data_IF_940754055493
#
_entry.id   IF_940754055493
#
_cell.length_a   1.000
_cell.length_b   1.000
_cell.length_c   1.000
_cell.angle_alpha   90.00
_cell.angle_beta   90.00
_cell.angle_gamma   90.00
#
_symmetry.space_group_name_H-M   'P 1'
#
loop_
_entity.id
_entity.type
_entity.pdbx_description
1 polymer ?
#
# COMPACT_ATOMS: atom_id res chain seq x y z
N UNK A 1 -20.55 5.23 24.09
CA UNK A 1 -19.55 6.23 23.50
C UNK A 1 -18.51 5.37 22.77
N UNK A 2 -17.96 4.83 23.21
CA UNK A 2 -16.79 3.73 22.36
C UNK A 2 -17.19 3.65 21.01
N UNK A 3 -18.29 2.97 20.45
CA UNK A 3 -18.46 3.08 19.31
C UNK A 3 -18.80 3.98 18.58
N UNK A 4 -19.31 5.04 18.62
CA UNK A 4 -19.16 6.57 18.58
C UNK A 4 -17.54 6.77 17.95
N UNK A 5 -17.03 6.61 19.13
CA UNK A 5 -15.41 7.47 18.99
C UNK A 5 -14.69 6.25 18.11
N UNK A 6 -15.00 5.08 17.34
CA UNK A 6 -14.31 4.04 16.77
C UNK A 6 -14.64 4.60 15.06
N UNK A 7 -15.92 4.71 14.97
CA UNK A 7 -16.81 4.90 13.81
C UNK A 7 -16.07 6.53 13.25
N UNK A 8 -16.17 7.73 14.23
CA UNK A 8 -15.50 9.03 13.97
C UNK A 8 -14.17 9.32 13.60
N UNK A 9 -13.50 8.39 14.19
CA UNK A 9 -12.05 7.82 13.75
C UNK A 9 -11.82 7.08 12.65
N UNK A 10 -13.09 6.54 12.52
CA UNK A 10 -12.33 5.59 11.22
C UNK A 10 -13.12 6.36 10.07
N UNK A 11 -13.95 7.04 9.99
CA UNK A 11 -14.79 8.21 9.02
C UNK A 11 -13.42 9.35 8.51
N UNK A 12 -12.92 9.80 9.62
CA UNK A 12 -11.91 11.01 9.74
C UNK A 12 -10.30 10.55 8.86
N UNK A 13 -10.30 9.15 9.53
CA UNK A 13 -8.89 8.30 8.81
C UNK A 13 -9.41 8.24 7.32
N UNK A 14 -10.27 7.95 7.10
CA UNK A 14 -10.63 7.31 5.58
C UNK A 14 -10.84 8.39 4.85
N UNK A 15 -10.84 9.55 5.23
CA UNK A 15 -11.35 11.21 4.45
C UNK A 15 -10.01 11.61 4.52
N UNK A 16 -9.35 11.36 5.34
CA UNK A 16 -8.36 12.34 5.14
C UNK A 16 -7.02 11.48 4.27
N UNK A 17 -7.13 9.70 4.32
CA UNK A 17 -6.15 9.00 3.58
C UNK A 17 -6.79 9.48 2.01
N UNK A 18 -8.26 9.66 1.65
CA UNK A 18 -8.56 10.07 0.61
C UNK A 18 -7.75 11.31 -0.24
N UNK A 19 -7.94 12.14 0.80
CA UNK A 19 -7.02 13.66 0.48
C UNK A 19 -5.47 13.45 0.36
N UNK A 20 -4.93 12.38 1.55
CA UNK A 20 -3.84 11.93 1.02
C UNK A 20 -3.30 11.03 -0.42
N UNK A 21 -4.30 10.36 -0.56
CA UNK A 21 -3.97 9.90 -1.88
C UNK A 21 -3.91 10.71 -3.06
N UNK A 22 -5.13 12.04 -3.39
CA UNK A 22 -5.02 13.18 -3.92
C UNK A 22 -3.71 13.53 -4.31
N UNK A 23 -3.50 14.08 -3.31
CA UNK A 23 -2.10 14.98 -2.85
C UNK A 23 -0.57 14.24 -3.28
N UNK A 24 -1.23 13.00 -2.98
CA UNK A 24 0.49 11.73 -3.70
C UNK A 24 0.47 11.57 -4.67
N UNK A 25 -0.89 11.88 -5.63
CA UNK A 25 -1.25 11.38 -7.06
C UNK A 25 -0.79 12.95 -8.09
N UNK A 26 -1.15 14.02 -7.43
CA UNK A 26 -0.69 15.19 -7.99
C UNK A 26 0.62 15.04 -7.93
N UNK A 27 1.51 14.93 -6.40
CA UNK A 27 3.07 14.78 -6.42
C UNK A 27 4.19 14.04 -7.00
N UNK A 28 3.08 13.15 -7.44
CA UNK A 28 3.61 12.06 -8.14
C UNK A 28 4.12 12.80 -9.52
N UNK A 29 2.34 12.85 -10.10
CA UNK A 29 2.29 13.63 -11.50
C UNK A 29 3.33 14.74 -11.62
N UNK A 30 3.51 15.71 -10.73
CA UNK A 30 4.61 17.33 -10.91
C UNK A 30 5.69 16.49 -10.90
N UNK A 31 5.79 15.53 -10.30
CA UNK A 31 7.43 14.89 -10.17
C UNK A 31 7.96 14.13 -11.50
N UNK A 32 7.01 13.38 -12.05
CA UNK A 32 7.19 12.50 -13.17
C UNK A 32 7.24 13.08 -14.60
N UNK A 33 6.07 14.32 -14.84
CA UNK A 33 6.65 15.63 -15.56
C UNK A 33 8.15 16.30 -15.70
N UNK A 34 8.19 16.18 -14.79
CA UNK A 34 9.43 17.58 -14.44
C UNK A 34 10.63 16.27 -14.84
N UNK A 35 11.01 15.36 -14.12
CA UNK A 35 11.88 14.79 -14.52
C UNK A 35 11.87 13.77 -15.62
N UNK A 36 10.91 13.74 -15.90
CA UNK A 36 10.79 12.92 -17.21
C UNK A 36 11.20 11.37 -16.91
N UNK A 37 11.56 10.35 -17.72
CA UNK A 37 11.51 9.15 -17.89
C UNK A 37 12.83 8.56 -16.89
N UNK A 38 14.00 9.06 -17.34
CA UNK A 38 15.17 8.38 -16.44
C UNK A 38 15.30 8.91 -15.23
N UNK A 39 14.87 10.17 -14.83
CA UNK A 39 15.56 10.19 -13.55
C UNK A 39 14.27 10.02 -12.71
N UNK A 40 13.01 10.00 -13.12
CA UNK A 40 12.05 9.45 -12.25
C UNK A 40 12.50 8.30 -12.08
N UNK A 41 12.85 7.19 -13.02
CA UNK A 41 13.72 6.26 -13.05
C UNK A 41 14.59 6.32 -11.62
N UNK A 42 15.33 7.08 -11.50
CA UNK A 42 16.86 7.24 -10.63
C UNK A 42 15.70 7.50 -9.56
N UNK A 43 14.51 8.62 -9.13
CA UNK A 43 13.35 8.76 -8.17
C UNK A 43 12.79 7.21 -7.41
N UNK A 44 12.82 6.90 -8.15
CA UNK A 44 11.78 5.20 -7.66
C UNK A 44 13.07 4.22 -7.24
N UNK A 45 14.27 4.18 -7.93
CA UNK A 45 15.16 3.11 -7.73
C UNK A 45 15.60 4.09 -6.21
N UNK A 46 16.15 5.22 -5.99
CA UNK A 46 16.23 5.36 -4.64
C UNK A 46 15.65 5.33 -3.49
N UNK A 47 14.14 5.35 -4.01
CA UNK A 47 12.29 5.31 -2.85
C UNK A 47 12.70 3.99 -2.76
N UNK A 48 13.08 2.78 -3.56
CA UNK A 48 12.85 1.56 -2.96
C UNK A 48 13.72 1.06 -2.62
N UNK A 49 15.24 1.53 -3.10
CA UNK A 49 16.35 0.88 -2.65
C UNK A 49 15.86 0.70 -0.66
N UNK A 50 15.54 2.65 -0.11
CA UNK A 50 15.91 2.63 0.96
C UNK A 50 14.24 2.09 1.69
N UNK A 51 13.54 1.63 0.83
CA UNK A 51 12.30 0.80 1.47
C UNK A 51 12.62 -0.65 1.82
N UNK A 52 13.22 -1.37 1.32
CA UNK A 52 14.25 -2.20 2.10
C UNK A 52 15.17 -2.03 3.27
N UNK A 53 15.49 -1.06 3.20
CA UNK A 53 16.26 -0.56 4.84
C UNK A 53 15.10 -0.20 6.18
N UNK A 54 14.07 0.07 5.25
CA UNK A 54 12.98 0.34 6.25
C UNK A 54 12.78 -0.50 7.01
N UNK A 55 12.40 -2.27 6.45
CA UNK A 55 11.93 -3.37 7.24
C UNK A 55 12.88 -3.94 7.82
N UNK A 56 14.12 -4.05 7.18
CA UNK A 56 15.28 -3.93 8.05
C UNK A 56 15.12 -3.06 9.34
N UNK A 57 15.19 -1.64 9.64
CA UNK A 57 14.72 -1.16 10.91
C UNK A 57 13.91 -1.44 11.63
N UNK A 58 12.11 -1.90 10.87
CA UNK A 58 11.18 -2.28 12.17
C UNK A 58 11.54 -3.49 12.66
N UNK A 59 12.13 -4.32 12.60
CA UNK A 59 12.21 -5.53 13.02
C UNK A 59 10.78 -6.33 13.16
N UNK A 60 9.82 -5.90 13.39
CA UNK A 60 8.87 -6.19 14.10
C UNK A 60 8.20 -5.58 14.81
N UNK A 61 9.06 -4.31 15.13
CA UNK A 61 8.66 -3.89 16.51
C UNK A 61 7.28 -2.55 17.00
N UNK A 62 6.94 -1.88 15.89
CA UNK A 62 5.41 -1.38 15.94
C UNK A 62 4.38 -2.30 16.49
N UNK A 63 4.12 -3.68 15.67
CA UNK A 63 3.06 -4.55 16.27
C UNK A 63 3.42 -5.27 17.66
N UNK A 64 4.56 -5.53 18.12
CA UNK A 64 5.17 -5.60 19.09
C UNK A 64 4.70 -5.08 20.46
N UNK A 65 5.24 -3.09 20.16
CA UNK A 65 5.16 -2.34 20.70
C UNK A 65 3.53 -1.69 21.45
N UNK A 66 2.73 -1.81 20.01
CA UNK A 66 1.20 -1.80 20.69
C UNK A 66 0.58 -3.13 21.04
N UNK A 67 0.95 -3.86 20.65
CA UNK A 67 0.65 -5.06 21.95
C UNK A 67 0.68 -4.83 23.16
N UNK A 68 2.11 -4.75 23.38
CA UNK A 68 2.69 -4.22 24.96
C UNK A 68 1.92 -3.15 25.06
N UNK A 69 1.99 -2.15 24.70
CA UNK A 69 1.71 -0.97 25.84
C UNK A 69 -0.35 -0.93 25.64
N UNK A 70 -0.77 -1.82 25.07
CA UNK A 70 -2.32 -2.26 25.11
C UNK A 70 -2.56 -3.01 26.42
N UNK A 71 -1.59 -3.61 27.18
CA UNK A 71 -2.02 -4.49 28.16
C UNK A 71 -2.41 -3.90 29.39
N UNK A 72 -3.45 -4.30 30.13
CA UNK A 72 -3.38 -3.96 31.28
C UNK A 72 -2.59 -4.01 32.34
N UNK A 73 -2.31 -2.60 32.97
CA UNK A 73 -0.96 -2.40 34.34
C UNK A 73 0.13 -2.29 33.00
N UNK A 74 0.15 -2.47 32.11
CA UNK A 74 1.32 -2.26 31.33
C UNK A 74 2.37 -0.94 31.32
N UNK A 75 4.17 -0.53 32.13
CA UNK A 75 4.75 0.58 32.00
C UNK A 75 4.38 1.00 30.72
N UNK A 76 3.79 1.75 30.09
CA UNK A 76 3.73 2.53 29.14
C UNK A 76 4.95 2.93 28.44
N UNK A 77 4.96 3.79 29.52
CA UNK A 77 6.37 4.76 29.09
C UNK A 77 8.19 3.66 28.77
N UNK A 78 8.00 2.88 29.80
CA UNK A 78 8.99 2.20 29.74
C UNK A 78 9.63 1.76 28.43
N UNK A 79 7.82 1.14 27.87
CA UNK A 79 7.71 0.55 26.91
C UNK A 79 7.97 0.99 25.80
N UNK A 80 7.02 2.22 25.24
CA UNK A 80 7.35 2.92 24.30
C UNK A 80 8.92 3.67 24.06
N UNK A 81 9.07 4.18 25.15
CA UNK A 81 10.79 4.35 25.24
C UNK A 81 11.22 3.65 24.75
N UNK A 82 11.82 2.27 25.47
CA UNK A 82 12.58 1.65 25.02
C UNK A 82 12.45 1.10 23.27
N UNK A 83 11.17 1.00 22.95
CA UNK A 83 11.11 0.49 21.59
C UNK A 83 11.25 2.01 20.58
N UNK A 84 11.00 3.06 21.43
CA UNK A 84 11.48 4.07 20.02
C UNK A 84 13.09 3.59 19.99
N UNK A 85 13.69 4.16 21.04
CA UNK A 85 15.39 3.97 21.53
C UNK A 85 15.86 2.98 20.29
N UNK A 86 15.29 1.80 20.94
CA UNK A 86 15.63 0.72 19.81
C UNK A 86 15.28 0.85 18.68
N UNK A 87 14.61 1.17 18.11
CA UNK A 87 13.69 1.61 16.59
C UNK A 87 14.98 2.63 16.27
N UNK A 88 15.08 3.75 16.79
CA UNK A 88 15.91 4.97 16.55
C UNK A 88 17.20 4.70 16.17
N UNK A 89 18.35 3.80 16.92
CA UNK A 89 19.38 3.40 16.79
C UNK A 89 19.35 1.88 15.63
N UNK A 90 18.78 1.10 15.42
CA UNK A 90 18.69 0.03 14.48
C UNK A 90 18.74 1.06 13.48
N UNK A 91 17.67 1.82 13.10
CA UNK A 91 17.16 2.68 12.14
C UNK A 91 18.60 3.29 11.73
N UNK A 92 19.02 4.24 12.70
CA UNK A 92 20.47 4.81 12.35
C UNK A 92 21.71 4.08 11.87
N UNK A 93 21.59 2.58 12.37
CA UNK A 93 22.69 1.84 11.75
C UNK A 93 22.54 1.34 10.44
N UNK A 94 20.92 0.91 10.17
CA UNK A 94 20.65 0.84 8.44
C UNK A 94 20.79 1.86 7.75
N UNK A 95 20.05 2.75 7.89
CA UNK A 95 20.16 3.97 7.29
C UNK A 95 21.18 4.71 6.90
N UNK A 96 22.38 4.68 7.80
CA UNK A 96 23.39 4.71 7.41
C UNK A 96 24.46 3.49 6.48
N UNK A 97 24.25 2.60 6.58
CA UNK A 97 24.84 1.44 5.55
C UNK A 97 24.38 1.86 4.71
N UNK A 98 22.65 1.87 4.18
CA UNK A 98 22.20 2.29 3.03
C UNK A 98 23.30 3.23 1.87
N UNK A 99 23.85 3.94 1.92
CA UNK A 99 24.57 5.01 1.66
C UNK A 99 25.90 4.62 0.97
N UNK A 100 26.32 3.40 2.13
CA UNK A 100 27.56 2.45 2.19
C UNK A 100 27.24 1.60 1.11
N UNK A 101 26.08 0.62 1.01
CA UNK A 101 25.63 -0.23 0.43
C UNK A 101 25.82 -0.10 -1.42
N UNK A 102 24.85 1.11 -1.37
CA UNK A 102 24.74 1.42 -2.93
C UNK A 102 25.58 1.99 -3.98
N UNK A 103 26.67 2.31 -3.17
CA UNK A 103 28.27 2.27 -3.85
C UNK A 103 28.58 0.60 -4.72
N UNK A 104 28.58 0.09 -4.12
CA UNK A 104 28.88 -0.92 -4.54
C UNK A 104 27.62 -1.72 -5.65
N UNK A 105 26.57 -1.00 -6.10
CA UNK A 105 25.92 -1.09 -7.07
C UNK A 105 25.87 -0.02 -8.27
N UNK A 106 25.81 -0.75 -9.63
CA UNK A 106 26.02 0.25 -11.03
C UNK A 106 25.36 1.34 -10.80
N UNK A 107 24.88 2.37 -10.21
CA UNK A 107 24.16 2.99 -9.89
C UNK A 107 25.02 4.58 -10.23
N UNK A 108 24.09 5.44 -10.98
CA UNK A 108 24.88 6.69 -11.08
C UNK A 108 24.81 7.35 -9.98
N UNK A 109 26.16 8.52 -9.98
CA UNK A 109 26.60 9.56 -8.62
C UNK A 109 25.16 10.11 -8.08
N UNK A 110 24.10 10.56 -9.02
CA UNK A 110 22.82 11.22 -8.64
C UNK A 110 22.08 9.99 -7.61
N UNK A 111 22.13 9.01 -7.77
CA UNK A 111 21.23 8.14 -7.47
C UNK A 111 21.62 8.19 -6.06
N UNK A 112 22.78 7.62 -5.92
CA UNK A 112 24.21 7.39 -5.06
C UNK A 112 23.89 8.83 -3.19
N UNK A 113 23.68 9.59 -4.20
CA UNK A 113 23.65 11.46 -3.44
C UNK A 113 21.83 10.75 -3.12
N UNK A 114 21.03 10.58 -4.01
CA UNK A 114 19.71 10.47 -3.36
C UNK A 114 19.28 9.53 -2.76
N UNK A 115 20.26 8.26 -2.60
CA UNK A 115 19.90 7.62 -1.34
C UNK A 115 20.54 8.52 0.11
N UNK A 116 21.92 8.73 -0.30
CA UNK A 116 22.20 9.19 0.74
C UNK A 116 21.38 10.08 1.84
N UNK A 117 20.53 11.39 0.76
CA UNK A 117 20.01 12.46 1.19
C UNK A 117 18.61 11.62 1.85
N UNK A 118 18.21 10.68 0.81
CA UNK A 118 16.66 10.23 1.15
C UNK A 118 16.50 9.34 2.54
N UNK A 119 17.95 8.81 2.95
CA UNK A 119 18.25 7.96 3.60
C UNK A 119 17.92 8.51 5.23
N UNK A 120 17.82 9.98 5.10
CA UNK A 120 17.63 10.52 6.62
C UNK A 120 15.56 11.10 6.47
N UNK A 121 15.01 11.18 5.46
CA UNK A 121 13.62 11.00 5.21
C UNK A 121 13.03 9.55 5.47
N UNK A 122 13.60 8.63 5.50
CA UNK A 122 13.17 7.51 5.61
C UNK A 122 13.74 6.63 7.06
N UNK A 123 14.32 7.15 7.55
CA UNK A 123 14.83 7.29 8.92
C UNK A 123 13.97 7.84 10.22
N UNK A 124 13.79 9.07 9.52
CA UNK A 124 12.33 10.10 10.37
C UNK A 124 10.86 8.68 10.04
N UNK A 125 10.95 8.46 8.77
CA UNK A 125 9.24 7.58 8.68
C UNK A 125 9.86 6.49 9.50
N UNK A 126 10.40 6.00 9.40
CA UNK A 126 10.68 4.69 10.11
C UNK A 126 10.31 4.78 12.27
N UNK A 127 11.45 5.79 12.10
CA UNK A 127 10.91 5.95 13.73
C UNK A 127 9.36 6.12 14.38
N UNK A 128 8.64 6.92 12.96
CA UNK A 128 6.88 7.41 13.18
C UNK A 128 6.54 6.11 13.51
N UNK A 129 6.51 5.31 12.79
CA UNK A 129 6.09 4.13 13.17
C UNK A 129 5.52 3.55 14.94
N UNK A 130 6.62 3.92 15.75
CA UNK A 130 6.51 3.78 17.23
C UNK A 130 5.64 4.42 17.70
N UNK A 131 5.76 5.63 17.15
CA UNK A 131 4.82 6.65 17.50
C UNK A 131 3.56 6.40 17.05
N UNK A 132 3.37 6.15 15.86
CA UNK A 132 1.88 5.83 15.59
C UNK A 132 0.93 4.78 16.48
N UNK A 133 1.86 3.59 17.15
CA UNK A 133 1.28 2.97 18.12
C UNK A 133 0.70 3.27 19.54
N UNK A 134 1.22 4.63 19.56
CA UNK A 134 0.72 5.35 20.73
C UNK A 134 -0.93 5.69 20.37
N UNK A 135 -0.99 6.26 19.62
CA UNK A 135 -2.23 7.16 18.72
C UNK A 135 -3.21 6.10 18.16
N UNK A 136 -2.95 5.06 18.36
CA UNK A 136 -3.69 3.82 17.87
C UNK A 136 -3.88 3.22 18.90
N UNK A 137 -3.49 3.21 20.09
CA UNK A 137 -3.81 2.53 21.91
C UNK A 137 -4.74 3.60 22.33
N UNK A 138 -4.79 5.29 21.83
CA UNK A 138 -5.49 6.06 22.79
C UNK A 138 -6.72 6.33 21.61
N UNK A 139 -6.63 5.44 20.66
CA UNK A 139 -7.72 5.85 19.83
C UNK A 139 -7.66 6.95 19.07
N UNK A 140 -6.65 7.78 18.91
CA UNK A 140 -6.55 9.38 18.46
C UNK A 140 -5.55 9.62 17.46
N UNK A 141 -6.12 8.69 16.47
CA UNK A 141 -5.34 8.29 14.66
C UNK A 141 -5.53 10.02 14.12
N UNK A 142 -6.51 11.21 14.40
CA UNK A 142 -6.77 12.25 13.90
C UNK A 142 -5.13 13.00 13.99
N UNK A 143 -4.37 12.69 15.11
CA UNK A 143 -2.97 13.84 15.45
C UNK A 143 -2.05 13.09 14.31
N UNK A 144 -2.23 11.78 13.91
CA UNK A 144 -1.33 10.96 12.98
C UNK A 144 -1.44 11.81 11.57
N UNK A 145 -2.78 11.70 11.22
CA UNK A 145 -3.39 12.83 9.72
C UNK A 145 -3.34 13.60 9.77
N UNK A 146 -3.12 14.54 10.66
CA UNK A 146 -2.81 16.25 10.72
C UNK A 146 -1.26 15.97 10.37
N UNK A 147 -0.41 15.07 10.77
CA UNK A 147 1.15 15.24 11.04
C UNK A 147 1.48 14.56 9.33
N UNK A 148 0.62 13.41 8.68
CA UNK A 148 0.63 13.26 7.78
C UNK A 148 0.45 13.90 6.26
N UNK A 149 -0.68 14.95 6.18
CA UNK A 149 -1.25 15.86 5.37
C UNK A 149 -0.74 16.99 5.79
N UNK A 150 0.51 17.56 6.43
CA UNK A 150 0.68 18.60 7.16
C UNK A 150 2.15 18.46 6.00
N UNK A 151 2.55 16.69 6.35
CA UNK A 151 3.81 16.63 5.53
C UNK A 151 3.68 16.63 3.85
N UNK A 152 2.98 16.34 3.65
CA UNK A 152 2.73 15.44 2.58
C UNK A 152 2.31 17.47 1.43
N UNK A 153 1.30 18.37 2.37
CA UNK A 153 1.54 19.76 2.03
C UNK A 153 2.58 20.22 1.77
N UNK A 154 3.59 20.34 2.64
CA UNK A 154 5.33 20.75 2.72
C UNK A 154 5.83 20.24 1.51
N UNK A 155 5.74 18.66 1.20
CA UNK A 155 6.40 18.27 0.37
C UNK A 155 5.91 19.00 -0.90
N UNK A 156 5.16 18.86 -1.19
CA UNK A 156 4.19 19.23 -2.07
C UNK A 156 4.44 20.98 -3.18
N UNK A 157 4.25 21.51 -1.95
CA UNK A 157 4.41 22.97 -2.14
C UNK A 157 6.43 22.83 -2.43
N UNK A 158 6.95 22.28 -1.73
CA UNK A 158 8.86 22.13 -2.14
C UNK A 158 8.66 22.03 -3.18
N UNK A 159 7.99 20.64 -4.09
CA UNK A 159 8.27 20.21 -4.94
C UNK A 159 8.09 20.54 -6.34
N UNK A 160 6.78 21.88 -6.25
CA UNK A 160 6.43 22.93 -6.98
C UNK A 160 7.00 24.02 -6.76
N UNK A 161 7.55 24.51 -5.64
CA UNK A 161 8.93 25.33 -5.52
C UNK A 161 10.05 25.31 -6.53
N UNK A 162 10.50 24.06 -6.44
CA UNK A 162 11.84 23.66 -6.73
C UNK A 162 11.58 23.20 -8.54
N UNK A 163 10.61 23.00 -8.97
CA UNK A 163 10.76 23.05 -10.34
C UNK A 163 10.23 24.01 -10.55
N UNK A 164 9.34 25.65 -10.34
CA UNK A 164 9.28 26.49 -10.63
C UNK A 164 11.14 27.10 -10.75
N UNK A 165 11.82 26.74 -9.94
CA UNK A 165 13.46 26.95 -9.87
C UNK A 165 13.82 26.74 -10.52
N UNK A 166 13.89 25.12 -11.06
CA UNK A 166 14.47 24.03 -11.70
C UNK A 166 15.91 23.91 -11.07
N UNK A 167 15.61 23.88 -9.71
CA UNK A 167 16.58 23.10 -8.90
C UNK A 167 17.31 21.57 -9.35
N UNK A 168 16.63 21.04 -10.07
CA UNK A 168 16.97 19.21 -10.90
C UNK A 168 16.55 18.63 -9.95
N UNK A 169 17.01 16.98 -10.22
CA UNK A 169 16.73 15.63 -9.49
C UNK A 169 16.65 15.67 -7.47
N UNK A 170 18.05 16.08 -7.36
CA UNK A 170 18.04 16.02 -5.85
C UNK A 170 17.32 17.02 -5.05
N UNK A 171 17.19 18.16 -6.00
CA UNK A 171 16.11 19.01 -4.73
C UNK A 171 14.72 18.18 -4.63
N UNK A 172 13.95 16.77 -5.50
CA UNK A 172 12.90 16.64 -5.18
C UNK A 172 13.06 15.52 -3.79
N UNK A 173 14.49 15.38 -4.04
CA UNK A 173 14.61 14.15 -2.85
C UNK A 173 14.48 15.29 -1.65
N UNK A 174 15.23 16.25 -1.49
CA UNK A 174 14.91 17.07 -0.11
C UNK A 174 13.80 17.53 -0.14
N UNK A 175 12.99 17.73 -0.88
CA UNK A 175 11.02 18.10 -0.38
C UNK A 175 10.60 17.27 0.11
N UNK A 176 11.26 15.71 -0.87
CA UNK A 176 10.80 14.03 0.44
C UNK A 176 11.23 14.20 1.55
N UNK A 177 12.11 14.39 1.90
CA UNK A 177 12.85 14.37 3.27
C UNK A 177 12.47 15.60 4.28
N UNK A 178 12.01 16.75 3.64
CA UNK A 178 11.39 17.95 4.06
C UNK A 178 10.29 17.87 4.81
N UNK A 179 9.16 16.95 3.55
CA UNK A 179 7.69 16.54 4.41
C UNK A 179 7.87 15.37 5.17
N UNK A 180 8.81 14.66 5.38
CA UNK A 180 8.98 13.41 6.06
C UNK A 180 9.47 14.13 7.60
N UNK A 181 10.15 15.09 7.52
CA UNK A 181 10.58 15.65 8.58
C UNK A 181 9.16 16.65 9.41
N UNK A 182 9.24 17.22 8.34
CA UNK A 182 6.98 17.83 9.27
C UNK A 182 6.29 17.05 9.86
N UNK A 183 6.19 16.03 8.91
CA UNK A 183 5.28 15.05 9.26
C UNK A 183 5.75 14.12 10.79
N UNK A 184 7.15 13.83 10.72
CA UNK A 184 8.13 12.80 12.12
C UNK A 184 7.47 14.27 13.39
N UNK A 185 7.99 15.52 13.27
CA UNK A 185 8.40 16.01 14.51
C UNK A 185 6.49 16.64 14.60
N UNK A 186 5.63 16.89 13.93
CA UNK A 186 4.46 16.82 14.63
C UNK A 186 3.76 15.34 15.09
N UNK A 187 4.02 14.87 14.41
CA UNK A 187 3.45 13.23 15.05
C UNK A 187 4.14 13.06 16.81
N UNK A 188 5.63 13.40 16.57
CA UNK A 188 6.24 13.42 17.97
C UNK A 188 6.18 14.56 19.35
N UNK A 189 6.01 15.53 18.68
CA UNK A 189 5.23 16.61 19.76
C UNK A 189 3.70 16.39 20.43
N UNK A 190 2.74 15.22 18.99
CA UNK A 190 1.21 14.85 19.76
C UNK A 190 1.51 13.45 20.36
N UNK A 191 2.38 12.76 20.41
CA UNK A 191 2.80 11.82 21.00
C UNK A 191 2.96 12.02 22.49
N UNK A 192 3.96 13.18 22.70
CA UNK A 192 4.36 13.43 24.37
C UNK A 192 3.32 13.59 25.15
N UNK A 193 2.38 14.38 24.34
CA UNK A 193 0.81 14.64 25.72
C UNK A 193 0.36 13.48 25.88
N UNK A 194 0.70 12.39 25.66
CA UNK A 194 0.01 10.98 25.89
C UNK A 194 1.11 10.49 26.70
N UNK A 195 1.86 10.12 25.87
CA UNK A 195 3.76 9.21 26.78
C UNK A 195 4.50 10.25 26.56
N UNK A 196 5.10 10.70 27.60
CA UNK A 196 6.44 11.17 27.49
C UNK A 196 7.65 10.60 27.22
N UNK A 197 8.21 10.63 25.51
CA UNK A 197 9.07 9.22 25.36
C UNK A 197 10.52 9.92 25.63
N UNK A 198 11.32 9.28 26.50
CA UNK A 198 13.12 9.66 26.65
C UNK A 198 13.73 8.53 26.20
N UNK A 199 15.00 8.87 25.59
CA UNK A 199 15.94 7.88 25.45
C UNK A 199 16.03 6.30 26.87
N UNK A 200 15.84 5.11 26.70
CA UNK A 200 15.99 4.39 27.71
C UNK A 200 17.04 2.99 27.53
N UNK A 201 17.45 2.64 27.65
CA UNK A 201 18.72 1.58 27.46
C UNK A 201 18.21 0.27 28.44
N UNK A 202 17.40 -0.94 28.23
CA UNK A 202 16.83 -1.42 28.73
C UNK A 202 16.98 -2.76 28.58
N UNK A 203 18.51 -3.38 28.00
CA UNK A 203 19.14 -4.37 26.95
C UNK A 203 18.28 -5.95 27.31
N UNK A 204 17.78 -5.83 29.07
CA UNK A 204 16.95 -7.23 28.77
C UNK A 204 15.99 -7.09 28.10
N UNK A 205 15.38 -6.16 28.37
CA UNK A 205 13.81 -5.59 27.51
C UNK A 205 14.01 -5.81 25.89
N UNK A 206 15.09 -5.19 25.22
CA UNK A 206 15.63 -5.22 23.87
C UNK A 206 15.62 -6.34 23.67
N UNK A 207 16.20 -7.68 24.26
CA UNK A 207 16.58 -8.88 23.81
C UNK A 207 15.36 -9.97 24.11
N UNK A 208 14.14 -9.43 24.58
CA UNK A 208 13.03 -9.85 25.09
C UNK A 208 12.45 -9.49 23.76
N UNK A 209 12.38 -8.18 23.13
CA UNK A 209 11.63 -7.63 22.16
C UNK A 209 11.64 -8.06 21.04
N UNK A 210 12.96 -8.52 20.82
CA UNK A 210 13.28 -8.67 19.28
C UNK A 210 13.05 -10.12 19.36
N UNK A 211 13.70 -10.59 20.14
CA UNK A 211 12.98 -12.47 20.19
C UNK A 211 11.96 -12.68 19.91
N UNK A 212 10.75 -11.73 19.96
CA UNK A 212 9.11 -11.98 19.97
C UNK A 212 9.10 -11.36 18.70
N UNK A 213 9.53 -10.27 18.09
CA UNK A 213 9.81 -9.49 17.01
C UNK A 213 9.74 -10.23 15.85
N UNK A 214 11.08 -10.74 15.58
CA UNK A 214 11.62 -11.26 14.78
C UNK A 214 11.06 -12.32 14.08
N UNK A 215 9.86 -12.99 14.25
CA UNK A 215 9.15 -14.23 13.45
C UNK A 215 8.16 -13.56 12.51
N UNK A 216 7.73 -11.87 13.11
CA UNK A 216 7.17 -11.14 12.39
C UNK A 216 7.53 -10.49 11.47
N UNK A 217 8.88 -10.06 12.07
CA UNK A 217 10.10 -9.54 10.94
C UNK A 217 10.04 -10.30 10.02
N UNK A 218 10.40 -11.42 9.70
CA UNK A 218 10.71 -12.26 8.73
C UNK A 218 9.70 -12.35 7.75
N UNK A 219 8.18 -12.57 7.98
CA UNK A 219 7.29 -12.26 7.71
C UNK A 219 7.22 -10.95 6.55
N UNK A 220 7.44 -9.85 7.20
CA UNK A 220 7.25 -8.47 6.43
C UNK A 220 8.48 -8.41 5.41
N UNK A 221 9.95 -8.75 6.34
CA UNK A 221 10.46 -8.90 4.95
C UNK A 221 10.44 -9.81 3.54
N UNK A 222 9.79 -11.31 3.63
CA UNK A 222 9.18 -12.03 2.55
C UNK A 222 7.80 -11.06 1.85
N UNK A 223 7.06 -10.52 2.43
CA UNK A 223 6.02 -9.79 1.69
C UNK A 223 6.71 -8.07 1.12
N UNK A 224 7.82 -7.30 1.56
CA UNK A 224 8.62 -6.11 1.03
C UNK A 224 9.50 -6.98 -0.33
N UNK A 225 10.00 -8.23 -0.29
CA UNK A 225 11.29 -8.48 -1.17
C UNK A 225 9.63 -9.03 -2.37
N UNK A 226 8.83 -9.42 -2.27
CA UNK A 226 7.99 -10.01 -3.13
C UNK A 226 7.42 -8.91 -3.47
N UNK A 227 6.69 -7.92 -3.07
CA UNK A 227 6.35 -6.46 -3.74
C UNK A 227 7.27 -5.53 -4.61
N UNK A 228 8.47 -5.38 -3.90
CA UNK A 228 9.49 -4.50 -3.98
C UNK A 228 10.76 -5.21 -5.54
N UNK A 229 10.77 -6.39 -5.14
CA UNK A 229 12.03 -7.03 -5.93
C UNK A 229 11.94 -6.69 -7.48
N UNK A 230 11.02 -6.67 -8.22
CA UNK A 230 10.43 -6.07 -9.68
C UNK A 230 11.14 -4.98 -9.85
N UNK A 231 11.26 -3.89 -9.09
CA UNK A 231 11.84 -2.56 -9.19
C UNK A 231 13.32 -2.41 -9.12
N UNK A 232 14.10 -3.41 -8.56
CA UNK A 232 15.55 -3.79 -7.92
C UNK A 232 16.45 -4.19 -9.08
N UNK A 233 15.44 -5.65 -9.34
CA UNK A 233 16.14 -6.59 -10.53
C UNK A 233 15.71 -5.94 -11.74
N UNK A 234 15.03 -5.07 -12.34
CA UNK A 234 14.43 -3.99 -13.25
C UNK A 234 15.70 -3.21 -13.42
N UNK A 235 16.22 -2.66 -12.47
CA UNK A 235 17.18 -1.02 -12.44
C UNK A 235 18.69 -1.74 -12.64
N UNK A 236 18.66 -3.14 -12.20
CA UNK A 236 19.83 -3.98 -11.98
C UNK A 236 20.20 -4.62 -13.98
N UNK A 237 19.10 -4.64 -14.36
CA UNK A 237 18.98 -5.80 -15.95
C UNK A 237 18.86 -4.59 -17.17
N UNK A 238 18.38 -3.26 -16.51
CA UNK A 238 17.53 -2.27 -17.25
C UNK A 238 18.18 -1.16 -17.89
N UNK A 239 17.63 -0.68 -18.60
CA UNK A 239 18.05 1.42 -18.50
C UNK A 239 17.12 1.98 -17.59
N UNK A 240 17.55 2.94 -16.80
CA UNK A 240 16.31 3.45 -15.81
C UNK A 240 14.93 4.19 -16.61
N UNK A 241 15.19 4.22 -18.31
CA UNK A 241 13.67 4.61 -18.53
C UNK A 241 12.69 3.50 -17.94
N UNK A 242 13.23 2.33 -18.34
CA UNK A 242 12.25 1.46 -18.21
C UNK A 242 11.82 0.88 -16.51
N UNK A 243 12.91 1.63 -15.75
CA UNK A 243 12.34 1.35 -14.48
C UNK A 243 11.24 3.17 -14.48
N UNK A 244 11.30 3.77 -14.69
CA UNK A 244 10.49 5.12 -14.62
C UNK A 244 9.08 4.38 -15.38
N UNK A 245 9.09 4.08 -16.57
CA UNK A 245 8.35 3.15 -17.04
C UNK A 245 7.33 2.45 -16.16
N UNK A 246 8.11 1.68 -15.70
CA UNK A 246 7.04 0.90 -14.84
C UNK A 246 6.62 0.98 -13.36
N UNK A 247 7.65 1.66 -13.10
CA UNK A 247 7.14 3.04 -11.47
C UNK A 247 5.93 3.86 -11.35
N UNK A 248 5.85 4.58 -12.37
CA UNK A 248 4.54 5.06 -12.49
C UNK A 248 3.50 4.27 -12.66
N UNK A 249 3.25 3.22 -13.86
CA UNK A 249 2.01 2.45 -13.81
C UNK A 249 2.12 1.68 -11.85
N UNK A 250 3.30 1.11 -11.50
CA UNK A 250 3.21 0.58 -10.47
C UNK A 250 2.36 1.21 -8.92
N UNK A 251 3.02 2.65 -8.86
CA UNK A 251 2.73 3.84 -8.23
C UNK A 251 0.99 4.12 -8.17
N UNK A 252 0.74 3.88 -9.47
CA UNK A 252 -0.86 3.93 -9.67
C UNK A 252 -1.22 2.86 -9.19
N UNK A 253 -1.09 1.47 -9.31
CA UNK A 253 -1.40 -0.08 -8.68
C UNK A 253 -1.27 0.22 -6.94
N UNK A 254 -0.28 0.89 -6.20
CA UNK A 254 -0.46 0.96 -5.25
C UNK A 254 -1.34 1.76 -4.37
N UNK A 255 -1.83 2.68 -4.99
CA UNK A 255 -2.57 3.92 -4.28
C UNK A 255 -4.22 3.46 -4.49
N UNK A 256 -4.26 2.12 -5.65
CA UNK A 256 -5.49 1.01 -5.42
C UNK A 256 -5.52 0.56 -4.70
N UNK A 257 -4.59 -0.48 -3.87
CA UNK A 257 -4.70 -1.08 -3.05
C UNK A 257 -5.07 -0.46 -1.92
N UNK A 258 -5.09 0.54 -1.16
CA UNK A 258 -5.42 1.51 -0.12
C UNK A 258 -7.10 0.37 0.08
N UNK A 259 -7.89 0.55 -0.94
CA UNK A 259 -8.84 0.30 -0.84
C UNK A 259 -9.38 -0.68 -0.26
N UNK A 260 -9.10 -1.79 -0.81
CA UNK A 260 -9.17 -3.19 -0.09
C UNK A 260 -8.86 -3.13 1.06
N UNK A 261 -7.75 -2.91 1.29
CA UNK A 261 -6.82 -3.04 2.43
C UNK A 261 -7.32 -2.51 3.87
N UNK A 262 -8.15 -0.95 3.46
CA UNK A 262 -9.01 -0.36 4.78
C UNK A 262 -10.25 -0.85 4.77
N UNK A 263 -11.01 -1.22 3.38
CA UNK A 263 -12.75 -2.14 3.63
C UNK A 263 -12.51 -3.16 4.62
N UNK A 264 -11.58 -4.69 4.31
CA UNK A 264 -11.55 -5.51 5.16
C UNK A 264 -10.91 -5.18 6.09
N UNK A 265 -10.03 -4.28 6.15
CA UNK A 265 -9.89 -4.18 8.10
C UNK A 265 -10.59 -4.12 8.97
N UNK A 266 -11.63 -2.78 8.06
CA UNK A 266 -12.75 -2.86 9.66
C UNK A 266 -14.04 -4.12 9.04
N UNK A 267 -13.89 -5.19 8.42
CA UNK A 267 -14.64 -6.42 8.69
C UNK A 267 -13.59 -7.35 9.64
N UNK A 268 -12.34 -7.73 9.75
CA UNK A 268 -11.32 -8.25 10.25
C UNK A 268 -12.66 -9.10 11.94
N UNK A 269 -12.64 -7.65 12.93
CA UNK A 269 -12.85 -8.23 14.03
C UNK A 269 -14.25 -9.10 13.46
N UNK A 270 -15.50 -8.83 12.73
CA UNK A 270 -16.62 -9.63 12.51
C UNK A 270 -16.24 -10.94 12.18
N UNK A 271 -15.54 -11.15 11.20
CA UNK A 271 -14.65 -12.02 10.75
C UNK A 271 -13.84 -13.19 12.08
N UNK A 272 -13.26 -12.66 12.87
CA UNK A 272 -12.89 -12.82 14.09
C UNK A 272 -13.29 -13.65 14.64
N UNK A 273 -14.84 -12.48 15.27
CA UNK A 273 -15.85 -13.26 16.21
C UNK A 273 -16.18 -14.35 15.76
N UNK A 274 -16.59 -14.37 14.53
CA UNK A 274 -17.55 -15.82 14.22
C UNK A 274 -17.03 -17.36 13.87
N UNK A 275 -15.92 -17.09 13.42
CA UNK A 275 -15.36 -17.99 12.60
C UNK A 275 -14.86 -19.20 13.37
N UNK A 276 -15.19 -19.17 14.82
CA UNK A 276 -15.45 -20.48 15.61
C UNK A 276 -16.45 -20.40 16.23
N UNK A 277 -17.14 -19.15 16.48
CA UNK A 277 -18.52 -19.65 16.94
C UNK A 277 -20.00 -19.16 16.33
N UNK A 278 -19.77 -18.66 14.88
CA UNK A 278 -21.18 -18.58 14.53
C UNK A 278 -20.81 -18.68 12.62
N UNK A 279 -20.29 -20.20 12.50
CA UNK A 279 -20.54 -20.81 11.13
C UNK A 279 -20.90 -19.61 9.96
N UNK A 280 -22.57 -19.43 9.85
CA UNK A 280 -23.14 -19.05 9.27
C UNK A 280 -23.05 -17.67 8.77
N UNK A 281 -23.07 -16.73 10.28
CA UNK A 281 -22.47 -15.11 10.52
C UNK A 281 -21.49 -15.30 9.70
N UNK A 282 -19.88 -16.39 9.68
CA UNK A 282 -19.01 -16.30 9.14
C UNK A 282 -18.98 -15.80 7.70
N UNK A 283 -19.70 -17.06 7.41
CA UNK A 283 -19.70 -17.34 5.81
C UNK A 283 -20.44 -15.70 4.80
N UNK A 284 -21.29 -15.18 5.72
CA UNK A 284 -22.17 -14.44 4.94
C UNK A 284 -21.35 -12.92 5.28
N UNK A 285 -20.64 -12.82 6.12
CA UNK A 285 -19.72 -11.47 6.08
C UNK A 285 -18.93 -11.53 5.32
N UNK A 286 -18.39 -13.14 5.21
CA UNK A 286 -17.29 -13.14 4.03
C UNK A 286 -17.57 -12.78 2.48
N UNK A 287 -19.42 -13.54 2.13
CA UNK A 287 -19.74 -13.49 1.17
C UNK A 287 -19.75 -12.02 0.60
N UNK A 288 -20.57 -10.80 1.48
CA UNK A 288 -21.40 -9.52 1.79
C UNK A 288 -19.67 -8.62 1.21
N UNK A 289 -18.56 -9.12 1.90
CA UNK A 289 -16.97 -8.63 1.73
C UNK A 289 -16.23 -8.93 0.31
N UNK A 290 -16.49 -10.09 0.00
CA UNK A 290 -16.46 -10.55 -1.70
C UNK A 290 -17.34 -9.87 -2.35
N UNK A 291 -18.57 -9.75 -2.37
CA UNK A 291 -19.54 -9.14 -3.04
C UNK A 291 -18.73 -8.02 -3.11
N UNK A 292 -18.65 -6.77 -2.34
CA UNK A 292 -18.22 -5.95 -2.78
C UNK A 292 -17.04 -5.28 -2.76
N UNK A 293 -16.08 -6.03 -2.83
CA UNK A 293 -14.72 -6.26 -3.33
C UNK A 293 -14.95 -6.51 -5.03
N UNK A 294 -15.70 -6.96 -5.61
CA UNK A 294 -15.82 -7.39 -6.57
C UNK A 294 -16.34 -6.57 -7.45
N UNK A 295 -17.72 -5.74 -7.06
CA UNK A 295 -18.62 -4.31 -7.44
C UNK A 295 -17.69 -3.32 -7.66
N UNK A 296 -16.94 -3.54 -6.78
CA UNK A 296 -15.88 -1.91 -7.12
C UNK A 296 -14.42 -2.55 -8.21
N UNK A 297 -13.90 -3.69 -8.11
CA UNK A 297 -12.49 -4.27 -9.17
C UNK A 297 -13.09 -4.04 -10.77
N UNK A 298 -14.12 -4.96 -10.32
CA UNK A 298 -14.29 -5.79 -11.90
C UNK A 298 -14.58 -4.33 -12.77
N UNK A 299 -14.97 -3.29 -12.60
CA UNK A 299 -15.50 -2.39 -13.11
C UNK A 299 -13.90 -0.97 -13.60
N UNK A 300 -13.14 -1.37 -12.07
CA UNK A 300 -11.91 -0.75 -11.94
C UNK A 300 -10.95 -1.43 -13.04
N UNK A 301 -10.93 -2.80 -13.51
CA UNK A 301 -10.33 -3.58 -14.55
C UNK A 301 -10.33 -3.53 -16.01
N UNK A 302 -11.90 -2.99 -16.12
CA UNK A 302 -12.63 -2.93 -17.51
C UNK A 302 -11.96 -1.38 -17.69
N UNK A 303 -12.69 -0.18 -16.58
CA UNK A 303 -11.93 1.08 -16.98
C UNK A 303 -11.08 1.27 -17.40
N UNK A 304 -9.48 0.79 -16.08
CA UNK A 304 -8.31 0.79 -16.65
C UNK A 304 -7.80 0.32 -18.02
N UNK A 305 -8.61 -0.96 -18.09
CA UNK A 305 -8.03 -1.45 -19.66
C UNK A 305 -7.99 -0.65 -20.62
N UNK A 306 -9.32 0.28 -20.53
CA UNK A 306 -9.84 1.40 -21.41
C UNK A 306 -8.75 2.51 -21.44
N UNK A 307 -8.27 3.00 -20.58
CA UNK A 307 -8.02 4.28 -19.94
C UNK A 307 -6.88 4.34 -19.50
N UNK A 308 -6.25 3.39 -19.59
CA UNK A 308 -4.60 3.66 -19.55
C UNK A 308 -3.57 4.42 -19.74
N UNK A 309 -3.54 4.45 -21.29
CA UNK A 309 -3.20 5.20 -21.56
C UNK A 309 -3.67 6.77 -21.35
N UNK A 310 -4.62 6.98 -21.31
CA UNK A 310 -5.18 8.70 -20.94
C UNK A 310 -4.84 8.83 -19.18
N UNK A 311 -4.95 7.70 -18.76
CA UNK A 311 -4.59 8.07 -17.38
C UNK A 311 -2.82 8.21 -17.19
N UNK A 312 -2.33 7.67 -17.66
CA UNK A 312 -0.90 7.74 -17.65
C UNK A 312 -0.38 8.80 -17.98
N UNK A 313 -0.90 9.65 -19.50
CA UNK A 313 -0.61 10.54 -20.19
C UNK A 313 -1.23 11.74 -18.86
N UNK A 314 -2.92 11.83 -18.51
CA UNK A 314 -2.74 12.74 -17.49
C UNK A 314 -2.13 12.80 -15.90
N UNK A 315 -1.43 12.21 -16.02
CA UNK A 315 -0.18 11.93 -14.58
C UNK A 315 1.47 12.53 -14.76
N UNK A 316 1.87 11.50 -16.12
CA UNK A 316 3.32 11.84 -15.93
C UNK A 316 3.44 12.65 -17.45
N UNK A 317 2.35 13.04 -18.09
CA UNK A 317 2.81 13.34 -19.34
C UNK A 317 3.37 12.80 -20.79
N UNK A 318 3.07 13.23 -21.97
CA UNK A 318 3.09 12.25 -23.11
C UNK A 318 4.56 11.38 -23.27
N UNK A 319 5.13 11.45 -22.39
CA UNK A 319 6.87 10.78 -22.11
C UNK A 319 6.34 9.04 -21.72
N UNK A 320 5.17 9.14 -20.81
CA UNK A 320 5.03 7.64 -19.93
C UNK A 320 3.86 7.14 -20.54
N UNK A 321 3.38 7.33 -21.55
CA UNK A 321 2.30 6.79 -22.23
C UNK A 321 2.34 5.10 -22.49
N UNK A 322 3.91 4.85 -22.51
CA UNK A 322 4.42 3.33 -22.39
C UNK A 322 3.91 2.89 -21.36
N UNK A 323 3.65 3.49 -19.98
CA UNK A 323 3.31 2.89 -18.79
C UNK A 323 2.01 2.81 -18.42
N UNK A 324 0.76 2.98 -19.99
CA UNK A 324 -0.18 2.45 -20.24
C UNK A 324 -0.18 1.16 -20.13
N UNK A 325 0.59 0.79 -21.43
CA UNK A 325 0.54 -0.84 -21.69
C UNK A 325 1.10 -1.81 -20.32
N UNK A 326 2.01 -1.09 -19.52
CA UNK A 326 2.20 -1.75 -18.11
C UNK A 326 1.13 -2.09 -17.01
N UNK A 327 0.50 -0.45 -17.05
CA UNK A 327 -0.94 -0.43 -16.31
C UNK A 327 -2.00 -1.51 -16.56
N UNK A 328 -2.08 -1.63 -18.28
CA UNK A 328 -3.47 -2.37 -18.31
C UNK A 328 -2.93 -3.90 -17.46
N UNK A 329 -1.68 -4.45 -17.38
CA UNK A 329 -1.31 -5.71 -16.96
C UNK A 329 -1.27 -5.69 -15.56
N UNK A 330 -0.69 -4.41 -14.83
CA UNK A 330 -0.64 -4.28 -13.55
C UNK A 330 -2.42 -4.39 -12.94
N UNK A 331 -3.35 -3.78 -13.56
CA UNK A 331 -4.81 -3.29 -13.00
C UNK A 331 -5.36 -5.05 -12.78
N UNK A 332 -4.55 -6.38 -13.84
CA UNK A 332 -5.25 -7.54 -13.50
C UNK A 332 -4.50 -8.28 -12.36
N UNK A 333 -3.03 -7.64 -12.19
CA UNK A 333 -2.95 -8.19 -10.78
C UNK A 333 -3.52 -7.49 -8.92
N UNK A 334 -3.72 -6.08 -9.33
CA UNK A 334 -4.72 -5.45 -8.58
C UNK A 334 -6.30 -6.15 -8.12
N UNK A 335 -7.12 -6.68 -9.29
CA UNK A 335 -7.76 -7.60 -9.06
C UNK A 335 -7.63 -8.54 -8.56
N UNK A 336 -6.59 -9.45 -8.65
CA UNK A 336 -6.30 -10.55 -7.77
C UNK A 336 -5.89 -10.02 -6.65
N UNK A 337 -4.91 -9.27 -6.23
CA UNK A 337 -4.94 -8.89 -5.01
C UNK A 337 -5.68 -8.43 -4.32
N UNK A 338 -6.89 -7.67 -4.65
CA UNK A 338 -8.33 -7.09 -3.85
C UNK A 338 -8.88 -8.74 -3.45
N UNK A 339 -8.61 -9.99 -4.07
CA UNK A 339 -9.48 -10.97 -3.14
C UNK A 339 -7.99 -11.98 -2.23
N UNK A 340 -6.58 -11.77 -2.38
CA UNK A 340 -5.48 -11.74 -1.73
C UNK A 340 -5.52 -11.38 -0.47
N UNK A 341 -5.96 -9.93 -0.14
CA UNK A 341 -6.31 -9.12 0.38
C UNK A 341 -7.48 -9.97 1.63
N UNK A 342 -8.57 -10.34 0.60
CA UNK A 342 -9.34 -11.23 1.67
C UNK A 342 -9.65 -12.15 2.62
N UNK A 343 -8.62 -13.18 1.62
CA UNK A 343 -8.16 -14.38 1.66
C UNK A 343 -7.37 -14.60 3.04
N UNK A 344 -5.79 -13.71 2.67
CA UNK A 344 -5.00 -13.62 3.59
C UNK A 344 -5.97 -13.14 5.08
N UNK A 345 -6.95 -12.15 5.45
CA UNK A 345 -7.86 -12.11 6.25
C UNK A 345 -8.07 -13.07 6.86
N UNK A 346 -8.86 -14.02 5.99
CA UNK A 346 -9.75 -15.02 6.61
C UNK A 346 -8.58 -15.83 7.26
N UNK A 347 -7.23 -16.37 6.72
CA UNK A 347 -6.23 -17.26 7.21
C UNK A 347 -6.00 -16.26 8.93
N UNK A 348 -5.46 -15.25 8.85
CA UNK A 348 -5.47 -14.60 9.77
C UNK A 348 -6.65 -15.04 11.08
N UNK A 349 -7.65 -15.10 10.41
CA UNK A 349 -8.78 -14.70 11.33
C UNK A 349 -9.21 -16.26 12.17
N UNK A 350 -8.75 -17.19 10.99
CA UNK A 350 -8.34 -18.86 11.36
C UNK A 350 -7.29 -19.19 12.62
N UNK A 351 -6.21 -18.38 12.64
CA UNK A 351 -5.07 -18.44 13.42
C UNK A 351 -4.18 -19.02 12.70
N UNK A 352 -3.81 -19.08 11.55
CA UNK A 352 -3.06 -19.96 10.27
C UNK A 352 -2.54 -18.90 10.14
N UNK A 353 -1.79 -17.41 10.40
CA UNK A 353 -0.60 -16.64 10.19
C UNK A 353 0.33 -17.45 9.19
N UNK A 354 1.23 -18.92 10.16
CA UNK A 354 2.36 -19.50 9.56
C UNK A 354 2.23 -20.19 8.37
N UNK A 355 1.04 -20.62 7.66
CA UNK A 355 0.55 -20.53 6.32
C UNK A 355 0.68 -19.28 5.71
N UNK A 356 0.60 -18.35 5.90
CA UNK A 356 0.82 -16.91 5.11
C UNK A 356 2.38 -16.80 4.80
N UNK A 357 3.22 -17.42 6.40
CA UNK A 357 5.02 -17.03 6.18
C UNK A 357 5.03 -17.98 4.76
N UNK A 358 4.57 -18.91 4.39
CA UNK A 358 4.87 -20.21 3.96
C UNK A 358 5.11 -20.20 2.41
N UNK A 359 3.43 -19.41 1.95
CA UNK A 359 2.98 -18.69 1.00
C UNK A 359 3.30 -17.55 0.71
N UNK A 360 3.95 -16.45 1.05
CA UNK A 360 4.33 -15.32 0.57
C UNK A 360 6.10 -15.40 0.81
N UNK A 361 6.56 -16.59 1.55
CA UNK A 361 8.17 -16.93 1.17
C UNK A 361 8.24 -17.95 -0.20
N UNK A 362 7.38 -18.35 -0.67
CA UNK A 362 6.84 -19.54 -2.16
C UNK A 362 6.61 -18.19 -3.30
N UNK A 363 5.48 -17.40 -2.75
CA UNK A 363 5.70 -16.45 -3.70
C UNK A 363 6.91 -15.85 -3.90
N UNK A 364 7.90 -14.86 -3.10
CA UNK A 364 8.56 -14.56 -3.11
C UNK A 364 9.78 -15.18 -4.30
N UNK A 365 9.69 -16.61 -3.68
CA UNK A 365 11.09 -17.17 -4.14
C UNK A 365 10.23 -17.25 -5.72
N UNK A 366 9.55 -17.97 -6.22
CA UNK A 366 8.75 -18.06 -7.38
C UNK A 366 8.98 -16.67 -8.00
N UNK A 367 8.62 -15.03 -7.63
CA UNK A 367 8.86 -13.94 -7.94
C UNK A 367 10.34 -13.38 -8.74
N UNK A 368 11.48 -13.66 -7.81
CA UNK A 368 13.00 -13.62 -7.77
C UNK A 368 12.94 -14.57 -9.03
N UNK A 369 12.90 -16.10 -8.83
CA UNK A 369 13.16 -16.52 -10.12
C UNK A 369 12.40 -16.53 -11.87
N UNK A 370 11.60 -15.94 -11.45
CA UNK A 370 10.32 -15.63 -12.78
C UNK A 370 11.13 -14.19 -13.00
N UNK A 371 11.71 -13.27 -12.61
CA UNK A 371 11.90 -12.06 -12.69
C UNK A 371 13.36 -12.04 -13.86
N UNK A 372 14.28 -13.12 -13.30
CA UNK A 372 15.29 -13.52 -13.76
C UNK A 372 15.33 -14.22 -15.45
N UNK A 373 13.92 -14.87 -15.51
CA UNK A 373 13.83 -15.24 -16.82
C UNK A 373 13.14 -13.85 -17.53
N UNK A 374 12.01 -13.54 -17.11
CA UNK A 374 11.40 -12.34 -17.66
C UNK A 374 11.91 -10.84 -18.08
N UNK A 375 12.59 -10.41 -17.25
CA UNK A 375 12.95 -8.83 -16.89
C UNK A 375 14.24 -9.11 -18.04
N UNK A 376 15.18 -9.69 -18.34
CA UNK A 376 16.09 -9.69 -19.67
C UNK A 376 15.12 -9.95 -20.96
N UNK A 377 14.11 -10.30 -21.18
CA UNK A 377 13.31 -10.69 -22.54
C UNK A 377 12.40 -9.75 -22.44
N UNK A 378 11.75 -9.27 -21.26
CA UNK A 378 10.38 -8.68 -21.92
C UNK A 378 10.73 -7.28 -21.00
N UNK A 379 11.73 -6.89 -20.36
CA UNK A 379 11.57 -5.69 -19.39
C UNK A 379 10.71 -5.43 -18.30
N UNK A 380 10.13 -4.21 -18.56
CA UNK A 380 9.14 -3.39 -17.95
C UNK A 380 7.54 -5.05 -17.85
N UNK A 381 7.28 -5.37 -18.60
CA UNK A 381 6.62 -6.07 -19.30
C UNK A 381 6.50 -7.64 -18.45
N UNK A 382 7.79 -7.72 -18.51
CA UNK A 382 8.46 -9.18 -17.87
C UNK A 382 8.24 -9.39 -16.20
N UNK A 383 8.19 -7.88 -15.98
CA UNK A 383 8.19 -7.99 -14.45
C UNK A 383 6.91 -7.52 -14.14
N UNK A 384 5.79 -6.45 -15.03
CA UNK A 384 4.40 -6.70 -15.01
C UNK A 384 3.57 -8.19 -15.18
N UNK A 385 3.94 -9.08 -15.67
CA UNK A 385 3.59 -10.24 -15.92
C UNK A 385 3.71 -11.39 -15.02
N UNK A 386 4.96 -11.20 -14.47
CA UNK A 386 5.84 -11.74 -13.49
C UNK A 386 4.94 -11.27 -11.84
N UNK A 387 4.26 -10.37 -11.63
CA UNK A 387 3.64 -9.91 -10.83
C UNK A 387 1.99 -10.48 -10.73
N UNK A 388 1.67 -10.34 -11.93
CA UNK A 388 0.08 -10.98 -11.95
C UNK A 388 0.54 -12.66 -11.97
N UNK A 389 1.16 -13.39 -12.62
CA UNK A 389 1.38 -14.74 -11.97
C UNK A 389 1.71 -14.78 -10.73
N UNK A 390 2.68 -13.97 -10.04
CA UNK A 390 2.81 -13.96 -8.51
C UNK A 390 1.74 -14.33 -8.03
N UNK A 391 0.78 -13.34 -7.98
CA UNK A 391 -0.28 -12.88 -7.36
C UNK A 391 -1.55 -13.67 -7.56
N UNK A 392 -1.66 -14.69 -8.82
CA UNK A 392 -2.20 -15.70 -8.57
C UNK A 392 -1.65 -16.61 -8.06
N UNK A 393 -0.59 -17.63 -8.24
CA UNK A 393 -0.38 -18.73 -7.32
C UNK A 393 -0.71 -18.15 -5.98
N UNK A 394 0.08 -17.41 -5.44
CA UNK A 394 -0.08 -16.87 -3.84
C UNK A 394 -1.95 -16.81 -3.10
N UNK A 395 -2.77 -16.17 -4.03
CA UNK A 395 -4.43 -16.48 -4.04
C UNK A 395 -4.95 -17.93 -3.78
N UNK A 396 -4.46 -18.72 -4.93
CA UNK A 396 -4.62 -20.20 -4.94
C UNK A 396 -4.17 -20.85 -3.77
N UNK A 397 -3.03 -20.59 -3.77
CA UNK A 397 -2.12 -20.92 -2.39
C UNK A 397 -3.41 -20.58 -1.13
N UNK A 398 -3.39 -19.36 -1.05
CA UNK A 398 -4.90 -19.15 0.08
C UNK A 398 -6.03 -19.88 0.14
N UNK A 399 -6.45 -19.84 -1.01
CA UNK A 399 -7.99 -20.42 -1.35
C UNK A 399 -7.97 -22.24 -0.87
N UNK A 400 -7.03 -22.73 -1.19
CA UNK A 400 -7.07 -23.75 -0.98
C UNK A 400 -6.27 -24.22 0.96
N UNK A 401 -5.73 -23.15 1.32
CA UNK A 401 -6.10 -23.45 2.85
C UNK A 401 -6.93 -23.38 3.59
N UNK A 402 -7.40 -21.83 3.19
CA UNK A 402 -9.10 -22.15 3.77
C UNK A 402 -10.14 -23.13 3.01
N UNK A 403 -10.16 -23.46 2.26
CA UNK A 403 -10.61 -24.68 1.97
C UNK A 403 -10.46 -26.15 2.30
N UNK A 404 -9.12 -26.17 2.74
CA UNK A 404 -8.80 -27.55 4.17
C UNK A 404 -9.50 -26.71 5.65
N UNK A 405 -9.44 -25.63 5.48
CA UNK A 405 -9.40 -24.89 7.23
C UNK A 405 -11.16 -25.53 7.25
N UNK A 406 -12.42 -25.40 6.13
CA UNK A 406 -13.24 -24.48 6.63
C UNK A 406 -14.37 -25.28 5.76
N UNK A 407 -14.04 -26.03 4.82
CA UNK A 407 -14.64 -26.96 3.74
C UNK A 407 -16.05 -26.05 2.75
N UNK A 408 -15.02 -24.38 3.14
CA UNK A 408 -15.95 -23.46 2.45
C UNK A 408 -15.40 -22.46 1.73
N UNK A 409 -15.68 -22.52 0.75
CA UNK A 409 -15.29 -20.99 -0.23
C UNK A 409 -16.74 -20.09 -0.53
N UNK A 410 -16.24 -18.68 -0.29
CA UNK A 410 -17.32 -17.90 -1.03
C UNK A 410 -17.52 -18.08 -2.23
N UNK A 411 -18.77 -18.06 -2.62
CA UNK A 411 -19.35 -17.82 -4.25
C UNK A 411 -19.09 -16.64 -5.13
N UNK A 412 -18.76 -16.98 -6.31
CA UNK A 412 -18.37 -15.30 -7.21
C UNK A 412 -19.36 -15.12 -7.99
N UNK A 413 -21.15 -15.50 -7.86
CA UNK A 413 -22.06 -15.09 -8.26
C UNK A 413 -22.09 -13.30 -8.91
N UNK A 414 -21.63 -12.51 -8.10
CA UNK A 414 -21.62 -11.26 -8.04
C UNK A 414 -20.95 -10.67 -8.86
N UNK A 415 -19.46 -11.67 -9.36
CA UNK A 415 -18.88 -11.57 -10.45
C UNK A 415 -19.30 -11.58 -11.74
N UNK A 416 -19.94 -12.53 -12.32
CA UNK A 416 -20.64 -12.57 -13.30
C UNK A 416 -21.78 -11.69 -13.89
N UNK A 417 -22.68 -10.83 -12.49
CA UNK A 417 -23.07 -9.86 -12.49
C UNK A 417 -22.16 -8.45 -13.37
N UNK A 418 -21.63 -8.50 -11.94
CA UNK A 418 -20.79 -7.46 -12.48
C UNK A 418 -19.28 -7.00 -13.61
N UNK A 419 -19.56 -8.61 -14.48
CA UNK A 419 -18.43 -8.72 -15.51
C UNK A 419 -19.59 -8.37 -17.04
N UNK A 420 -20.74 -8.53 -16.41
CA UNK A 420 -21.99 -7.87 -17.60
C UNK A 420 -22.18 -6.79 -17.79
N UNK A 421 -22.19 -6.13 -16.60
CA UNK A 421 -22.21 -4.17 -16.03
C UNK A 421 -21.21 -4.08 -17.05
N UNK A 422 -20.21 -4.81 -16.77
CA UNK A 422 -18.65 -4.03 -16.90
C UNK A 422 -18.48 -3.89 -18.38
N UNK A 423 -18.90 -5.26 -18.66
CA UNK A 423 -18.91 -5.35 -20.77
C UNK A 423 -20.17 -4.33 -21.00
N UNK A 424 -21.00 -4.13 -20.46
CA UNK A 424 -21.69 -2.73 -21.07
C UNK A 424 -21.20 -1.73 -20.80
N UNK A 425 -20.37 -1.37 -19.70
CA UNK A 425 -19.54 0.09 -19.75
C UNK A 425 -18.86 0.43 -20.49
N UNK A 426 -17.87 -1.03 -20.93
CA UNK A 426 -16.56 -1.22 -21.95
C UNK A 426 -17.61 -0.52 -23.49
N UNK A 427 -18.30 -0.52 -23.67
CA UNK A 427 -19.05 0.09 -25.35
C UNK A 427 -18.67 1.55 -25.74
N UNK A 428 -18.97 2.33 -23.98
CA UNK A 428 -19.05 3.86 -24.29
C UNK A 428 -17.47 4.24 -24.34
N UNK A 429 -16.53 3.36 -23.71
CA UNK A 429 -15.23 3.63 -23.59
C UNK A 429 -14.60 3.54 -24.76
N UNK A 430 -15.03 2.38 -25.73
CA UNK A 430 -14.43 2.20 -26.82
C UNK A 430 -15.19 3.22 -27.92
N UNK A 431 -16.30 3.58 -27.90
CA UNK A 431 -16.83 4.54 -29.37
C UNK A 431 -16.80 5.48 -28.85
N UNK A 432 -16.81 6.03 -27.56
CA UNK A 432 -16.51 7.83 -27.22
C UNK A 432 -15.13 7.90 -26.94
N UNK A 433 -14.22 6.94 -27.31
CA UNK A 433 -12.50 7.33 -27.15
C UNK A 433 -11.94 8.39 -26.74
N UNK A 434 -12.47 9.48 -27.83
CA UNK A 434 -11.97 10.98 -28.13
C UNK A 434 -12.56 11.63 -27.35
N UNK A 435 -13.61 11.40 -26.13
CA UNK A 435 -14.15 11.92 -25.33
C UNK A 435 -13.11 12.44 -24.37
N UNK A 436 -13.49 13.63 -23.31
CA UNK A 436 -12.31 14.18 -22.64
C UNK A 436 -12.73 13.18 -21.41
N UNK A 437 -11.59 12.33 -20.70
CA UNK A 437 -11.11 11.73 -19.67
C UNK A 437 -12.18 11.56 -18.53
N UNK A 438 -12.93 13.00 -18.14
CA UNK A 438 -13.48 13.12 -17.04
C UNK A 438 -14.83 12.37 -17.74
N UNK A 439 -15.28 12.96 -18.53
CA UNK A 439 -16.76 12.65 -18.89
C UNK A 439 -16.71 11.09 -19.28
N UNK A 440 -15.89 10.50 -19.91
CA UNK A 440 -15.79 9.18 -20.07
C UNK A 440 -15.78 8.28 -18.92
N UNK A 441 -15.47 8.61 -17.54
CA UNK A 441 -15.26 8.17 -16.81
C UNK A 441 -16.39 8.44 -15.86
N UNK A 442 -17.17 9.79 -16.09
CA UNK A 442 -18.16 9.78 -15.04
C UNK A 442 -19.28 8.78 -15.94
N UNK A 443 -19.24 8.91 -17.24
CA UNK A 443 -20.32 8.02 -18.08
C UNK A 443 -20.16 6.14 -18.00
N UNK A 444 -19.21 6.24 -17.85
CA UNK A 444 -18.53 4.55 -17.48
C UNK A 444 -19.36 4.25 -15.86
N UNK A 445 -18.98 5.30 -15.12
CA UNK A 445 -20.10 5.26 -13.55
C UNK A 445 -20.95 4.79 -13.50
N UNK A 446 -21.86 5.89 -14.28
CA UNK A 446 -23.36 5.97 -14.58
C UNK A 446 -23.93 4.69 -15.51
N UNK A 447 -23.11 3.95 -16.30
CA UNK A 447 -23.55 3.05 -17.18
C UNK A 447 -23.45 1.75 -16.40
N UNK A 448 -22.15 1.99 -15.66
CA UNK A 448 -22.09 0.46 -14.66
C UNK A 448 -23.10 0.28 -13.33
N UNK A 449 -23.34 1.57 -13.04
CA UNK A 449 -24.41 1.57 -11.74
C UNK A 449 -25.79 1.27 -12.21
N UNK A 450 -26.05 1.77 -13.35
CA UNK A 450 -27.52 1.29 -14.05
C UNK A 450 -27.41 -0.43 -14.49
N UNK A 451 -26.37 -1.01 -14.83
CA UNK A 451 -26.24 -2.00 -15.40
C UNK A 451 -26.13 -2.79 -14.31
N UNK A 452 -25.49 -2.66 -12.97
CA UNK A 452 -25.71 -3.38 -11.48
C UNK A 452 -27.10 -3.76 -11.51
N UNK A 453 -27.76 -2.45 -11.26
CA UNK A 453 -29.01 -2.60 -11.17
C UNK A 453 -29.92 -3.48 -11.60
N UNK A 454 -29.97 -3.40 -13.15
CA UNK A 454 -30.34 -4.02 -13.95
C UNK A 454 -30.39 -6.04 -14.08
N UNK A 455 -29.39 -6.07 -13.59
CA UNK A 455 -28.89 -7.25 -13.17
C UNK A 455 -29.02 -7.72 -12.08
N UNK A 456 -29.79 -6.98 -10.87
CA UNK A 456 -29.95 -7.06 -9.87
C UNK A 456 -28.58 -7.57 -8.61
N UNK A 457 -27.84 -6.93 -8.86
CA UNK A 457 -26.50 -6.89 -8.19
C UNK A 457 -26.36 -6.22 -7.41
N UNK A 458 -27.10 -4.86 -7.24
CA UNK A 458 -27.14 -4.56 -5.75
C UNK A 458 -28.87 -4.14 -5.88
N UNK A 459 -29.42 -4.73 -4.50
CA UNK A 459 -30.37 -4.71 -4.53
C UNK A 459 -30.92 -3.39 -3.22
N UNK A 460 -32.50 -2.90 -3.90
CA UNK A 460 -33.43 -1.56 -3.92
C UNK A 460 -33.42 -1.56 -2.11
N UNK A 461 -33.16 -2.49 -1.54
CA UNK A 461 -33.04 -2.96 -0.31
C UNK A 461 -31.28 -2.45 0.53
N UNK A 462 -30.45 -2.78 -0.02
CA UNK A 462 -29.22 -2.56 0.24
C UNK A 462 -29.23 -1.41 -0.10
N UNK A 463 -29.11 -0.56 -1.37
CA UNK A 463 -29.23 0.95 -1.47
C UNK A 463 -30.06 1.51 0.02
N UNK A 464 -31.01 1.45 -0.20
CA UNK A 464 -31.70 1.81 1.53
C UNK A 464 -31.29 1.71 2.52
N UNK A 465 -30.72 0.70 2.38
CA UNK A 465 -30.12 0.62 3.87
C UNK A 465 -28.40 1.46 4.03
N UNK A 466 -28.20 1.75 2.75
CA UNK A 466 -26.62 2.49 2.89
C UNK A 466 -27.30 4.26 3.01
N UNK A 467 -28.66 4.50 2.74
CA UNK A 467 -29.00 6.08 2.54
C UNK A 467 -29.64 6.07 3.95
N UNK A 468 -30.73 5.05 4.39
CA UNK A 468 -30.99 5.06 5.86
C UNK A 468 -30.33 4.63 6.85
N UNK A 469 -29.83 5.56 7.35
CA UNK A 469 -29.23 6.04 8.32
C UNK A 469 -30.02 5.55 9.75
N UNK A 470 -29.86 4.32 10.05
CA UNK A 470 -31.06 3.79 11.47
C UNK A 470 -29.67 4.52 12.39
N UNK A 471 -30.02 5.61 13.04
CA UNK A 471 -29.58 6.82 13.91
C UNK A 471 -29.35 5.47 15.55
#
# INVERSE_FOLDING_TARGET
>A
MLNRKIAYNTVISAGARIIGLALSLITIGLVARYLGQVEFGYYAIVLVFLFFFTVLADLGLYSVCLRDISRPGADEKKIASNAFTLRFFAGLLFFCLAPVIVCFFPYPRQVQLGVLIGAFGFWLMSNQQVLISIFQKYLRMGNVVVGELSGRLVQLGLVAFFIWRDFGFLSIIIAFVAGALVNFVLVFIFSRKFIPISFQFDFVFWKKILKESLPLALAIIFTVIYFKLDTIMLSLMKPPVDVGIYNLAYKLLENLLFFPAMFVGLVIPLMSKYVFFDKNNFRKTVQKTLDILLIFIVPMVAGVFFLSSDIVVLIGGDEFILSGGVLKILIVAAGIIFLGVLFSNMIISLKKQKSLVVIYGLGALFNLVANFIFIPKYSYYGAAWTTVITELIVTIMMIFVIYKALDYLPSFGIFYKSALAALIMSLPLYFLSDWPLFLLILLSFLVYSGGLWLFNGITSEEIMFLVKREV
#
